data_IF_917983968318
#
_entry.id   IF_917983968318
#
_cell.length_a   1.000
_cell.length_b   1.000
_cell.length_c   1.000
_cell.angle_alpha   90.00
_cell.angle_beta   90.00
_cell.angle_gamma   90.00
#
_symmetry.space_group_name_H-M   'P 1'
#
loop_
_entity.id
_entity.type
_entity.pdbx_description
1 polymer ?
#
# COMPACT_ATOMS: atom_id res chain seq x y z
N UNK A 1 -15.51 -11.22 -6.64
CA UNK A 1 -13.87 -10.85 -6.68
C UNK A 1 -13.39 -10.67 -5.19
N UNK A 2 -12.57 -11.35 -4.83
CA UNK A 2 -12.04 -10.99 -3.30
C UNK A 2 -10.38 -10.71 -3.50
N UNK A 3 -9.57 -10.17 -2.83
CA UNK A 3 -8.30 -9.74 -2.59
C UNK A 3 -8.08 -9.62 -1.04
N UNK A 4 -6.93 -10.18 -0.92
CA UNK A 4 -5.68 -10.30 0.40
C UNK A 4 -5.70 -8.61 1.02
N UNK A 5 -5.77 -7.89 1.96
CA UNK A 5 -5.24 -6.05 2.41
C UNK A 5 -4.12 -6.87 3.01
N UNK A 6 -3.26 -5.90 2.65
CA UNK A 6 -1.96 -6.25 3.58
C UNK A 6 -2.02 -5.12 4.65
N UNK A 7 -2.58 -3.60 4.53
CA UNK A 7 -2.68 -2.65 5.17
C UNK A 7 -4.14 -1.58 5.12
N UNK A 8 -4.43 -0.90 5.86
CA UNK A 8 -4.59 0.44 4.98
C UNK A 8 -4.73 2.02 6.02
N UNK A 9 -3.90 2.70 5.25
CA UNK A 9 -4.15 3.97 5.68
C UNK A 9 -5.17 4.64 5.65
N UNK A 10 -5.77 5.26 6.84
CA UNK A 10 -7.14 5.87 7.05
C UNK A 10 -6.76 7.31 6.71
N UNK A 11 -5.20 8.44 6.22
CA UNK A 11 -4.96 9.41 6.57
C UNK A 11 -3.46 9.59 6.21
N UNK A 12 -3.48 8.95 4.38
CA UNK A 12 -2.25 8.95 3.95
C UNK A 12 -2.24 10.16 3.44
N UNK A 13 -1.41 11.26 3.97
CA UNK A 13 -0.65 12.99 3.26
C UNK A 13 0.01 13.00 2.30
N UNK A 14 0.48 11.79 2.21
CA UNK A 14 2.23 11.57 1.53
C UNK A 14 1.72 10.96 0.29
N UNK A 15 0.78 10.35 -0.15
CA UNK A 15 0.91 9.39 -1.07
C UNK A 15 -0.31 10.26 -2.44
N UNK A 16 -0.22 11.30 -2.60
CA UNK A 16 -0.91 11.95 -3.39
C UNK A 16 -1.41 13.84 -2.97
N UNK A 17 -1.74 14.44 -3.62
CA UNK A 17 -2.79 15.51 -3.45
C UNK A 17 -4.10 15.12 -1.96
N UNK A 18 -4.22 15.57 -0.99
CA UNK A 18 -5.42 16.00 -0.09
C UNK A 18 -5.26 15.14 0.83
N UNK A 19 -5.97 14.40 2.26
CA UNK A 19 -5.38 13.34 2.74
C UNK A 19 -6.77 12.22 1.77
N UNK A 20 -6.10 11.22 1.60
CA UNK A 20 -6.41 9.46 1.07
C UNK A 20 -6.49 8.72 2.04
N UNK A 21 -7.48 7.96 1.79
CA UNK A 21 -7.47 6.66 2.17
C UNK A 21 -6.67 5.74 1.26
N UNK A 22 -5.35 4.94 1.95
CA UNK A 22 -4.55 4.25 1.14
C UNK A 22 -4.73 2.77 1.53
N UNK A 23 -5.19 2.08 0.66
CA UNK A 23 -5.11 0.32 0.57
C UNK A 23 -3.87 -0.23 0.06
N UNK A 24 -3.56 -0.89 0.83
CA UNK A 24 -2.29 -2.01 0.46
C UNK A 24 -2.59 -3.12 0.25
N UNK A 25 -2.49 -3.93 -0.87
CA UNK A 25 -2.58 -5.04 -1.13
C UNK A 25 -1.32 -6.07 -1.02
N UNK A 26 -2.04 -7.54 -0.34
CA UNK A 26 -1.10 -8.23 -0.51
C UNK A 26 -0.46 -8.83 -1.62
N UNK A 27 1.29 -8.86 -1.67
CA UNK A 27 1.62 -9.59 -2.98
C UNK A 27 2.17 -8.30 -4.18
N UNK A 28 3.75 -8.45 -3.96
CA UNK A 28 4.28 -8.04 -4.92
C UNK A 28 5.37 -9.35 -5.92
N UNK A 29 5.63 -9.85 -6.94
CA UNK A 29 6.19 -10.18 -7.41
C UNK A 29 7.54 -9.63 -7.97
N UNK A 30 7.88 -8.59 -7.56
CA UNK A 30 9.30 -7.93 -7.51
C UNK A 30 10.05 -8.42 -5.93
N UNK A 31 11.39 -8.18 -6.27
CA UNK A 31 12.33 -8.33 -4.97
C UNK A 31 13.21 -7.00 -5.38
N UNK A 32 12.66 -5.96 -5.15
CA UNK A 32 13.63 -4.90 -5.06
C UNK A 32 14.23 -4.88 -3.79
N UNK A 33 15.48 -4.32 -3.95
CA UNK A 33 16.32 -4.97 -2.95
C UNK A 33 16.47 -3.87 -1.29
N UNK A 34 15.81 -2.21 -2.03
CA UNK A 34 14.99 -1.47 -0.49
C UNK A 34 13.67 -1.51 -0.67
N UNK A 35 12.98 -2.50 -0.81
CA UNK A 35 11.31 -2.17 -1.21
C UNK A 35 11.12 -1.90 0.42
N UNK A 36 10.30 -0.85 0.94
CA UNK A 36 9.68 -0.54 2.23
C UNK A 36 8.67 -1.27 2.25
N UNK A 37 8.31 -2.43 2.10
CA UNK A 37 7.59 -2.98 1.77
C UNK A 37 7.48 -4.64 1.35
N UNK A 38 8.40 -5.33 2.03
CA UNK A 38 8.68 -6.56 1.56
C UNK A 38 7.84 -7.97 1.70
#
# INVERSE_FOLDING_TARGET
MTGTIFDIDQTALHDGPGVRMTVFLKGCPLRCAWCHSP
#
